data_IF_395270651507
#
_entry.id   IF_395270651507
#
_cell.length_a   1.000
_cell.length_b   1.000
_cell.length_c   1.000
_cell.angle_alpha   90.00
_cell.angle_beta   90.00
_cell.angle_gamma   90.00
#
_symmetry.space_group_name_H-M   'P 1'
#
loop_
_entity.id
_entity.type
_entity.pdbx_description
1 polymer ?
#
# COMPACT_ATOMS: atom_id res chain seq x y z
N UNK A 1 -9.18 -3.65 -8.93
CA UNK A 1 -8.55 -4.46 -9.13
C UNK A 1 -8.39 -6.00 -9.37
N UNK A 2 -7.82 -6.09 -10.25
CA UNK A 2 -7.91 -7.51 -11.38
C UNK A 2 -7.91 -9.05 -10.39
N UNK A 3 -6.81 -8.85 -9.80
CA UNK A 3 -6.10 -10.31 -9.57
C UNK A 3 -6.47 -9.63 -8.18
N UNK A 4 -7.00 -9.23 -7.40
CA UNK A 4 -6.89 -8.73 -6.00
C UNK A 4 -7.90 -8.34 -5.49
N UNK A 5 -7.97 -8.62 -3.83
CA UNK A 5 -9.09 -8.03 -3.57
C UNK A 5 -8.82 -7.20 -2.00
N UNK A 6 -9.67 -6.68 -1.85
CA UNK A 6 -9.71 -5.60 -0.71
C UNK A 6 -9.40 -6.47 0.70
N UNK A 7 -9.02 -5.72 1.59
CA UNK A 7 -8.73 -6.45 2.86
C UNK A 7 -9.51 -6.14 4.11
N UNK A 8 -10.51 -6.19 4.36
CA UNK A 8 -11.71 -5.71 5.26
C UNK A 8 -11.88 -6.04 6.76
N UNK A 9 -11.07 -7.28 7.14
CA UNK A 9 -11.98 -8.00 8.53
C UNK A 9 -10.68 -6.85 9.27
N UNK A 10 -11.11 -6.39 10.42
CA UNK A 10 -10.12 -5.70 11.67
C UNK A 10 -8.88 -6.79 11.90
N UNK A 11 -9.46 -8.03 12.03
CA UNK A 11 -8.58 -9.24 12.24
C UNK A 11 -7.65 -9.50 11.52
N UNK A 12 -7.63 -9.31 9.89
CA UNK A 12 -6.48 -9.53 8.66
C UNK A 12 -5.63 -8.41 9.02
N UNK A 13 -6.24 -7.03 9.08
CA UNK A 13 -5.89 -6.41 9.85
C UNK A 13 -4.63 -6.55 10.56
N UNK A 14 -5.10 -6.96 12.05
CA UNK A 14 -4.42 -7.01 13.37
C UNK A 14 -3.22 -8.19 12.63
N UNK A 15 -3.54 -8.85 12.40
CA UNK A 15 -2.40 -10.02 11.97
C UNK A 15 -1.40 -9.52 11.17
N UNK A 16 -1.40 -8.65 9.58
CA UNK A 16 -0.38 -8.26 9.08
C UNK A 16 0.23 -7.29 10.31
N UNK A 17 -0.42 -6.03 10.88
CA UNK A 17 0.80 -5.71 11.62
C UNK A 17 1.06 -6.64 12.86
N UNK A 18 1.11 -7.30 12.81
CA UNK A 18 1.64 -7.95 14.29
C UNK A 18 2.35 -8.81 13.48
N UNK A 19 2.49 -9.44 12.38
CA UNK A 19 3.37 -10.49 11.93
C UNK A 19 3.89 -10.44 10.70
N UNK A 20 3.75 -9.12 10.35
CA UNK A 20 4.08 -8.13 8.91
C UNK A 20 5.56 -8.02 9.16
N UNK A 21 6.16 -7.56 7.83
CA UNK A 21 7.07 -6.36 8.21
C UNK A 21 6.94 -5.22 7.14
N UNK A 22 7.38 -4.45 7.95
CA UNK A 22 7.35 -2.58 7.65
C UNK A 22 7.83 -2.15 7.22
N UNK A 23 7.55 -0.84 6.55
CA UNK A 23 8.67 0.18 5.74
C UNK A 23 7.94 1.30 5.58
N UNK A 24 8.91 2.50 5.94
CA UNK A 24 8.28 3.54 5.75
C UNK A 24 8.89 4.46 4.97
N UNK A 25 8.34 5.95 4.31
CA UNK A 25 8.90 6.66 3.35
C UNK A 25 7.80 7.63 4.30
N UNK A 26 8.44 9.14 3.61
CA UNK A 26 7.98 10.12 3.56
C UNK A 26 6.19 10.81 3.98
N UNK A 27 5.83 9.55 3.21
CA UNK A 27 3.89 9.67 3.20
C UNK A 27 3.50 8.42 3.52
N UNK A 28 4.02 7.49 3.50
CA UNK A 28 2.77 6.21 3.54
C UNK A 28 4.12 5.31 4.12
N UNK A 29 2.73 4.59 5.22
CA UNK A 29 3.56 3.22 5.80
C UNK A 29 3.17 1.97 4.76
N UNK A 30 4.31 1.14 4.50
CA UNK A 30 3.70 -0.21 3.86
C UNK A 30 3.86 -1.23 5.20
N UNK A 31 3.14 -2.41 5.32
CA UNK A 31 3.19 -3.60 6.11
C UNK A 31 2.85 -4.55 4.97
N UNK A 32 3.79 -5.65 4.91
CA UNK A 32 3.90 -6.46 4.03
C UNK A 32 4.02 -8.07 4.49
N UNK A 33 2.72 -9.03 4.27
CA UNK A 33 2.61 -10.42 4.99
C UNK A 33 2.77 -11.32 3.84
N UNK A 34 3.07 -12.64 3.56
CA UNK A 34 3.07 -13.36 2.73
C UNK A 34 1.38 -14.31 3.25
N UNK A 35 0.47 -14.38 2.23
CA UNK A 35 -0.18 -15.19 2.54
C UNK A 35 -0.66 -16.26 1.88
N UNK A 36 -1.80 -17.43 1.97
CA UNK A 36 -1.97 -18.72 1.69
C UNK A 36 -3.40 -18.23 0.56
N UNK A 37 -3.06 -17.31 0.30
CA UNK A 37 -4.88 -17.03 -0.78
C UNK A 37 -3.47 -17.46 -2.22
N UNK A 38 -4.48 -17.28 -3.16
CA UNK A 38 -3.84 -17.39 -4.83
C UNK A 38 -3.61 -16.11 -5.44
N UNK A 39 -4.35 -15.00 -4.41
CA UNK A 39 -4.16 -13.52 -5.07
C UNK A 39 -3.59 -12.62 -3.63
N UNK A 40 -3.44 -11.39 -3.99
CA UNK A 40 -2.91 -10.53 -3.20
C UNK A 40 -3.90 -9.57 -2.55
N UNK A 41 -3.80 -9.39 -0.83
CA UNK A 41 -4.98 -8.29 -0.99
C UNK A 41 -4.82 -7.15 -0.08
N UNK A 42 -5.46 -6.00 -0.46
CA UNK A 42 -5.13 -4.68 0.13
C UNK A 42 -5.54 -4.38 0.81
N UNK A 43 -5.05 -3.80 2.05
CA UNK A 43 -5.84 -2.79 2.87
C UNK A 43 -5.48 -1.11 3.08
N UNK A 44 -6.06 -0.15 3.31
CA UNK A 44 -5.60 1.20 3.29
C UNK A 44 -6.40 1.57 4.43
N UNK A 45 -5.50 1.92 5.39
CA UNK A 45 -5.94 2.69 6.76
C UNK A 45 -5.52 4.20 6.50
N UNK A 46 -6.04 5.12 6.91
CA UNK A 46 -6.01 6.51 7.07
C UNK A 46 -7.18 6.91 8.30
N UNK A 47 -5.98 7.48 9.21
CA UNK A 47 -6.82 7.48 10.61
C UNK A 47 -7.36 8.72 10.41
N UNK A 48 -8.32 8.91 11.72
CA UNK A 48 -9.13 10.56 11.21
C UNK A 48 -7.87 12.12 11.77
N UNK A 49 -6.42 11.54 11.98
CA UNK A 49 -5.84 12.92 12.35
C UNK A 49 -4.79 13.11 11.15
N UNK A 50 -5.45 12.51 10.17
CA UNK A 50 -4.97 12.78 8.71
C UNK A 50 -5.55 13.93 8.54
N UNK A 51 -7.28 13.73 8.48
CA UNK A 51 -8.23 14.67 8.20
C UNK A 51 -9.63 14.19 8.12
N UNK A 52 -10.69 15.21 7.71
CA UNK A 52 -11.73 14.63 7.68
C UNK A 52 -11.96 13.68 6.73
N UNK A 53 -13.64 12.92 6.73
CA UNK A 53 -14.31 12.28 5.79
C UNK A 53 -13.67 12.14 4.19
N UNK A 54 -13.46 13.57 4.01
CA UNK A 54 -13.33 13.85 2.49
C UNK A 54 -11.89 13.64 2.12
N UNK A 55 -11.10 14.54 2.68
CA UNK A 55 -9.85 13.85 2.93
C UNK A 55 -9.55 12.57 2.73
N UNK A 56 -9.56 11.78 3.72
CA UNK A 56 -9.65 10.68 4.21
C UNK A 56 -9.94 9.72 2.95
N UNK A 57 -11.38 9.94 2.52
CA UNK A 57 -11.86 9.35 1.34
C UNK A 57 -11.04 9.25 -0.02
N UNK A 58 -10.42 10.62 0.16
CA UNK A 58 -9.62 11.03 -1.33
C UNK A 58 -8.18 10.02 -0.95
N UNK A 59 -7.66 9.99 -0.25
CA UNK A 59 -6.19 9.48 0.21
C UNK A 59 -6.72 7.99 -0.26
N UNK A 60 -7.44 7.14 0.30
CA UNK A 60 -7.67 5.89 0.02
C UNK A 60 -7.96 5.41 -1.31
N UNK A 61 -8.82 6.40 -2.15
CA UNK A 61 -9.00 6.35 -3.40
C UNK A 61 -7.45 6.47 -4.40
N UNK A 62 -6.32 7.52 -3.83
CA UNK A 62 -5.35 7.46 -4.38
C UNK A 62 -4.40 6.79 -4.20
N UNK A 63 -4.40 6.16 -3.28
CA UNK A 63 -3.75 4.89 -2.82
C UNK A 63 -4.19 3.51 -3.70
N UNK A 64 -5.55 3.53 -3.83
CA UNK A 64 -6.09 2.29 -4.30
C UNK A 64 -5.85 2.55 -5.54
N UNK A 65 -5.79 3.55 -6.11
CA UNK A 65 -5.69 3.71 -7.28
C UNK A 65 -3.82 3.62 -7.73
N UNK A 66 -3.01 3.37 -7.16
CA UNK A 66 -1.94 3.69 -7.05
C UNK A 66 -1.43 1.70 -7.33
N UNK A 67 -2.33 1.49 -6.57
CA UNK A 67 -2.12 -0.10 -6.37
C UNK A 67 -2.68 -0.75 -7.68
N UNK A 68 -3.78 -0.25 -8.16
CA UNK A 68 -4.74 -1.01 -9.36
C UNK A 68 -3.77 -0.91 -10.42
N UNK A 69 -3.50 0.04 -10.47
CA UNK A 69 -2.62 0.91 -12.48
C UNK A 69 -1.21 0.22 -12.64
N UNK A 70 -0.44 -0.16 -11.22
CA UNK A 70 1.00 -1.38 -11.14
C UNK A 70 0.51 -2.49 -10.71
N UNK A 71 -0.51 -3.00 -10.52
CA UNK A 71 -0.75 -4.81 -9.88
C UNK A 71 -0.32 -5.32 -10.89
N UNK A 72 0.14 -5.44 -11.97
CA UNK A 72 0.63 -6.54 -12.58
C UNK A 72 1.98 -6.52 -11.83
N UNK A 73 2.51 -5.48 -11.82
CA UNK A 73 4.28 -5.22 -11.59
C UNK A 73 4.32 -6.10 -9.61
N UNK A 74 3.31 -6.22 -9.13
CA UNK A 74 3.25 -6.86 -7.86
C UNK A 74 3.60 -8.40 -8.04
N UNK A 75 4.36 -8.93 -7.06
CA UNK A 75 4.43 -10.23 -6.43
C UNK A 75 2.98 -10.52 -5.85
N UNK A 76 2.57 -12.18 -5.75
CA UNK A 76 1.13 -12.74 -5.78
C UNK A 76 1.72 -13.39 -4.23
N UNK A 77 0.35 -13.35 -3.71
CA UNK A 77 0.15 -14.01 -2.51
C UNK A 77 0.59 -13.10 -0.84
N UNK A 78 0.28 -11.70 -1.48
CA UNK A 78 0.62 -10.84 -0.42
C UNK A 78 -0.53 -10.29 0.19
N UNK A 79 -0.42 -10.33 1.80
CA UNK A 79 -1.68 -9.26 2.07
C UNK A 79 -0.29 -7.79 2.24
N UNK A 80 -0.93 -7.25 1.75
CA UNK A 80 -0.50 -5.46 2.43
C UNK A 80 -0.86 -4.26 2.55
N UNK A 81 -0.69 -3.71 3.51
CA UNK A 81 -1.40 -2.66 4.34
C UNK A 81 -0.53 -1.73 4.31
N UNK A 82 -1.73 -0.60 3.38
CA UNK A 82 -0.77 0.65 3.46
C UNK A 82 -1.48 1.78 4.71
N UNK A 83 -0.87 2.31 5.09
CA UNK A 83 -0.92 3.90 6.16
C UNK A 83 -0.82 5.05 5.90
N UNK A 84 -1.78 5.80 5.90
CA UNK A 84 -1.46 7.12 5.04
C UNK A 84 -0.66 7.94 6.65
N UNK A 85 0.39 8.86 6.41
CA UNK A 85 1.03 9.24 7.46
C UNK A 85 0.42 10.80 6.97
N UNK A 86 0.51 12.08 8.34
CA UNK A 86 -0.31 13.11 7.99
C UNK A 86 0.40 13.67 6.68
N UNK A 87 1.09 13.30 6.75
CA UNK A 87 2.27 14.68 5.92
C UNK A 87 1.65 14.26 4.23
N UNK A 88 0.80 12.83 4.54
CA UNK A 88 0.16 12.54 2.87
C UNK A 88 -0.89 13.78 2.67
N UNK A 89 -1.70 13.94 3.39
CA UNK A 89 -2.71 15.00 2.90
C UNK A 89 -2.44 16.09 1.90
N UNK A 90 -2.78 16.09 1.57
CA UNK A 90 -2.75 17.47 0.25
C UNK A 90 -1.69 17.05 -0.89
N UNK A 91 -1.27 15.95 -0.99
CA UNK A 91 -0.43 15.56 -1.95
C UNK A 91 -0.87 15.05 -2.87
N UNK A 92 -0.53 15.04 -4.49
CA UNK A 92 -0.81 14.97 -5.64
C UNK A 92 -1.05 12.99 -5.47
N UNK A 93 -1.71 12.96 -6.74
CA UNK A 93 -1.77 11.34 -7.12
C UNK A 93 -0.52 10.94 -7.25
N UNK A 94 0.79 11.93 -8.03
CA UNK A 94 1.56 11.82 -8.63
C UNK A 94 2.89 11.16 -7.36
N UNK A 95 2.60 11.88 -6.09
CA UNK A 95 3.13 11.94 -5.21
C UNK A 95 2.93 10.59 -4.41
N UNK A 96 1.57 10.52 -4.16
CA UNK A 96 0.90 9.31 -3.53
C UNK A 96 1.45 8.02 -4.33
N UNK A 97 1.42 7.97 -5.02
CA UNK A 97 2.25 6.79 -6.38
C UNK A 97 3.57 6.30 -6.24
N UNK A 98 3.71 7.71 -6.55
CA UNK A 98 5.40 7.32 -6.18
C UNK A 98 5.82 6.91 -5.11
N UNK A 99 5.34 7.42 -3.63
CA UNK A 99 5.37 6.75 -2.44
C UNK A 99 5.03 5.61 -2.35
N UNK A 100 4.19 4.99 -2.97
CA UNK A 100 3.88 4.08 -2.59
C UNK A 100 4.51 2.93 -3.51
N UNK A 101 4.97 3.18 -4.81
CA UNK A 101 6.12 2.47 -5.32
C UNK A 101 7.30 1.99 -4.57
N UNK A 102 7.55 3.39 -4.43
CA UNK A 102 9.32 3.63 -3.37
C UNK A 102 8.91 2.03 -2.60
N UNK A 103 7.74 1.91 -1.57
CA UNK A 103 7.60 1.25 -0.85
C UNK A 103 7.39 -0.20 -1.02
N UNK A 104 6.83 -0.34 -2.06
CA UNK A 104 7.13 -1.80 -2.66
C UNK A 104 8.06 -2.32 -3.30
N UNK A 105 9.15 -1.35 -3.70
CA UNK A 105 10.53 -1.75 -4.38
C UNK A 105 11.53 -2.08 -2.75
N UNK A 106 10.94 -0.90 -1.88
CA UNK A 106 12.05 -1.07 -0.26
C UNK A 106 11.32 -2.86 -0.21
N UNK A 107 10.30 -3.20 -0.20
CA UNK A 107 10.00 -4.51 0.33
C UNK A 107 10.33 -5.42 -0.83
N UNK A 108 10.90 -5.06 -1.88
CA UNK A 108 11.06 -6.02 -2.89
C UNK A 108 9.66 -6.96 -3.51
N UNK A 109 8.78 -6.40 -3.82
CA UNK A 109 7.57 -6.98 -3.67
C UNK A 109 7.23 -6.39 -5.36
N UNK A 110 7.17 -5.76 -5.97
CA UNK A 110 7.22 -5.23 -7.34
C UNK A 110 8.09 -4.99 -8.08
N UNK A 111 8.39 -6.22 -9.03
CA UNK A 111 9.62 -6.06 -9.60
C UNK A 111 9.86 -5.60 -10.82
N UNK A 112 10.41 -5.59 -11.57
CA UNK A 112 10.66 -5.53 -13.19
C UNK A 112 11.20 -3.38 -13.18
N UNK A 113 11.17 -3.03 -12.10
CA UNK A 113 12.10 -2.27 -12.16
C UNK A 113 13.08 -2.24 -11.97
N UNK A 114 13.44 -3.07 -11.11
CA UNK A 114 14.56 -2.80 -10.52
C UNK A 114 15.25 -2.36 -11.15
N UNK A 115 15.72 -2.81 -12.01
CA UNK A 115 16.73 -3.11 -12.72
C UNK A 115 17.75 -1.17 -12.81
N UNK A 116 16.29 -0.57 -13.01
CA UNK A 116 17.08 0.40 -13.19
C UNK A 116 17.22 1.21 -11.73
N UNK A 117 17.25 0.33 -11.02
CA UNK A 117 17.74 0.45 -9.83
C UNK A 117 18.99 0.74 -9.63
N UNK A 118 19.51 0.43 -10.60
CA UNK A 118 20.79 0.45 -10.27
C UNK A 118 21.16 1.67 -9.67
N UNK A 119 20.94 2.42 -9.37
CA UNK A 119 21.26 3.43 -8.46
C UNK A 119 20.85 3.46 -6.78
#
# INVERSE_FOLDING_TARGET
MKYSESLKKNRDFQQVYKRGTSKANRYLVMYVLPNQHMMNRLGISVSKKVGNSVVRHRLTRLIRESYRLNEEKFNRNLDIVVIARNSAKDRSYQEIESAFMNLAQKHAIAGGTDEETSY
#
